data_IF_345027811189
#
_entry.id   IF_345027811189
#
_cell.length_a   1.000
_cell.length_b   1.000
_cell.length_c   1.000
_cell.angle_alpha   90.00
_cell.angle_beta   90.00
_cell.angle_gamma   90.00
#
_symmetry.space_group_name_H-M   'P 1'
#
loop_
_entity.id
_entity.type
_entity.pdbx_description
1 polymer ?
#
# COMPACT_ATOMS: atom_id res chain seq x y z
N UNK A 1 -7.72 -17.85 -6.24
CA UNK A 1 -6.78 -17.94 -5.06
C UNK A 1 -5.82 -16.90 -4.24
N UNK A 2 -5.99 -17.00 -3.23
CA UNK A 2 -5.51 -15.20 -2.29
C UNK A 2 -4.04 -15.52 -2.60
N UNK A 3 -3.78 -14.24 -2.67
CA UNK A 3 -1.93 -13.89 -3.12
C UNK A 3 -1.98 -12.94 -1.94
N UNK A 4 -0.82 -13.08 -1.13
CA UNK A 4 -0.17 -12.63 -0.05
C UNK A 4 1.66 -11.56 -0.65
N UNK A 5 1.24 -10.15 -1.09
CA UNK A 5 2.58 -9.77 -1.72
C UNK A 5 3.31 -8.81 -0.55
N UNK A 6 4.20 -9.17 0.11
CA UNK A 6 4.94 -8.73 1.46
C UNK A 6 5.65 -7.93 0.60
N UNK A 7 6.15 -6.61 1.01
CA UNK A 7 7.02 -5.35 -0.32
C UNK A 7 7.46 -4.57 1.02
N UNK A 8 8.66 -3.81 0.73
CA UNK A 8 9.21 -3.12 1.52
C UNK A 8 8.64 -1.62 0.84
N UNK A 9 8.13 -1.47 0.00
CA UNK A 9 7.11 -0.50 -0.55
C UNK A 9 5.74 0.02 -1.31
N UNK A 10 5.55 0.66 -1.14
CA UNK A 10 3.99 0.46 -2.81
C UNK A 10 3.29 1.87 -2.78
N UNK A 11 2.56 2.18 -3.33
CA UNK A 11 2.02 3.40 -3.19
C UNK A 11 1.27 3.88 -1.84
N UNK A 12 2.02 5.00 -1.77
CA UNK A 12 2.26 6.34 -2.78
C UNK A 12 3.75 6.51 -2.90
N UNK A 13 4.53 5.60 -2.58
CA UNK A 13 6.01 5.62 -3.04
C UNK A 13 6.27 5.40 -4.81
N UNK A 14 7.38 6.49 -4.51
CA UNK A 14 8.07 6.60 -6.33
C UNK A 14 8.80 5.92 -6.72
N UNK A 15 8.79 4.50 -6.58
CA UNK A 15 10.04 3.55 -6.81
C UNK A 15 9.79 2.60 -7.92
N UNK A 16 10.95 1.72 -8.30
CA UNK A 16 10.99 0.67 -8.84
C UNK A 16 9.86 -0.75 -8.10
N UNK A 17 10.03 -0.57 -7.05
CA UNK A 17 9.53 -1.76 -6.21
C UNK A 17 8.04 -1.50 -6.10
N UNK A 18 7.77 -0.32 -5.71
CA UNK A 18 6.36 0.44 -5.37
C UNK A 18 5.31 -0.55 -7.08
N UNK A 19 6.00 0.77 -8.27
CA UNK A 19 5.31 0.32 -9.33
C UNK A 19 5.12 -1.80 -9.76
N UNK A 20 6.13 -1.98 -9.66
CA UNK A 20 6.17 -3.42 -10.07
C UNK A 20 5.26 -4.20 -8.67
N UNK A 21 5.13 -3.59 -7.68
CA UNK A 21 4.19 -4.46 -6.65
C UNK A 21 2.51 -4.27 -6.87
N UNK A 22 2.29 -3.06 -7.67
CA UNK A 22 1.10 -2.48 -7.81
C UNK A 22 0.67 -3.03 -9.21
N UNK A 23 1.60 -3.37 -10.24
CA UNK A 23 0.91 -4.08 -11.46
C UNK A 23 1.16 -5.43 -11.23
N UNK A 24 1.69 -6.31 -10.19
CA UNK A 24 1.47 -7.79 -9.96
C UNK A 24 0.42 -7.73 -9.66
N UNK A 25 -0.28 -6.73 -8.55
CA UNK A 25 -1.25 -7.15 -7.65
C UNK A 25 -2.38 -6.73 -9.06
N UNK A 26 -2.26 -5.73 -9.60
CA UNK A 26 -3.65 -5.46 -10.57
C UNK A 26 -3.01 -6.85 -11.91
N UNK A 27 -2.47 -7.09 -11.94
CA UNK A 27 -2.35 -8.36 -12.92
C UNK A 27 -3.03 -10.03 -12.27
N UNK A 28 -2.64 -10.03 -11.46
CA UNK A 28 -2.88 -11.20 -10.08
C UNK A 28 -5.18 -10.84 -10.04
N UNK A 29 -5.61 -9.40 -9.81
CA UNK A 29 -6.84 -9.44 -9.49
C UNK A 29 -7.32 -9.45 -11.35
N UNK A 30 -6.93 -8.95 -12.59
CA UNK A 30 -7.17 -9.04 -13.60
C UNK A 30 -7.31 -10.67 -14.38
N UNK A 31 -6.88 -11.66 -13.43
CA UNK A 31 -6.97 -13.13 -13.31
C UNK A 31 -7.78 -13.90 -12.61
N UNK A 32 -8.69 -13.53 -11.77
CA UNK A 32 -9.78 -13.52 -11.12
C UNK A 32 -8.87 -13.92 -9.78
N UNK A 33 -7.52 -13.31 -9.42
CA UNK A 33 -7.14 -13.96 -7.89
C UNK A 33 -7.63 -13.21 -7.08
N UNK A 34 -7.15 -13.11 -5.46
CA UNK A 34 -7.51 -12.00 -4.93
C UNK A 34 -5.98 -11.43 -3.85
N UNK A 35 -5.57 -10.59 -4.44
CA UNK A 35 -4.41 -10.33 -4.00
C UNK A 35 -4.46 -9.00 -2.84
N UNK A 36 -3.51 -9.34 -1.36
CA UNK A 36 -3.39 -8.87 -0.32
C UNK A 36 -1.91 -8.14 -0.59
N UNK A 37 -1.94 -6.98 0.02
CA UNK A 37 -0.18 -6.05 -0.32
C UNK A 37 -0.20 -5.87 1.40
N UNK A 38 0.88 -6.01 1.85
CA UNK A 38 1.93 -5.89 3.07
C UNK A 38 2.81 -4.95 2.51
N UNK A 39 2.75 -3.90 3.15
CA UNK A 39 3.96 -2.89 3.01
C UNK A 39 3.93 -1.99 4.14
N UNK A 40 5.32 -1.29 4.33
CA UNK A 40 5.33 -0.52 6.06
C UNK A 40 4.02 0.74 5.98
N UNK A 41 4.29 1.21 7.11
CA UNK A 41 3.11 2.67 6.47
C UNK A 41 3.91 3.73 6.03
N UNK A 42 3.94 4.13 4.71
CA UNK A 42 4.20 5.07 4.32
C UNK A 42 4.41 6.25 5.36
N UNK A 43 5.27 7.23 5.23
CA UNK A 43 5.65 8.29 6.07
C UNK A 43 4.10 9.32 5.57
N UNK A 44 4.48 9.42 3.87
CA UNK A 44 3.10 10.05 3.10
C UNK A 44 1.71 9.68 3.42
N UNK A 45 1.98 8.60 3.37
CA UNK A 45 0.50 8.15 3.65
C UNK A 45 -0.07 8.08 5.04
N UNK A 46 0.28 8.77 5.66
CA UNK A 46 0.04 8.72 7.17
C UNK A 46 -1.15 9.74 7.64
N UNK A 47 -1.86 10.09 6.38
CA UNK A 47 -2.36 11.34 6.39
C UNK A 47 -4.58 10.39 6.46
N UNK A 48 -4.87 10.75 7.37
CA UNK A 48 -6.40 10.46 7.41
C UNK A 48 -6.45 9.23 8.46
N UNK A 49 -6.22 8.84 9.44
CA UNK A 49 -6.25 8.44 10.77
C UNK A 49 -6.73 9.09 11.57
N UNK A 50 -7.42 10.42 11.62
CA UNK A 50 -8.06 10.93 13.31
C UNK A 50 -6.73 11.77 13.96
N UNK A 51 -6.75 12.96 13.08
CA UNK A 51 -6.26 14.12 13.53
C UNK A 51 -7.37 14.77 14.28
N UNK A 52 -8.51 14.29 15.51
CA UNK A 52 -9.25 15.20 15.88
C UNK A 52 -8.56 16.07 16.72
N UNK A 53 -8.82 17.72 16.68
CA UNK A 53 -7.54 18.35 17.77
C UNK A 53 -7.30 17.91 19.37
N UNK A 54 -6.11 18.11 19.60
CA UNK A 54 -6.37 19.25 20.59
C UNK A 54 -5.15 20.47 20.57
N UNK A 55 -5.17 21.72 20.97
CA UNK A 55 -4.09 22.65 21.08
C UNK A 55 -3.53 22.42 22.35
N UNK A 56 -2.43 22.22 22.48
CA UNK A 56 -1.69 22.45 23.90
C UNK A 56 -0.93 23.33 23.64
N UNK A 57 -0.57 24.57 24.34
CA UNK A 57 -0.20 25.71 24.71
C UNK A 57 1.32 26.78 24.19
#
# INVERSE_FOLDING_TARGET
MRVVIVTESFPPDVNGVAHCALQTARHLAARGHAPLVVAPASPKSSTSLGQGGTPVS
#
